data_IF_293100899018
#
_entry.id   IF_293100899018
#
_cell.length_a   1.000
_cell.length_b   1.000
_cell.length_c   1.000
_cell.angle_alpha   90.00
_cell.angle_beta   90.00
_cell.angle_gamma   90.00
#
_symmetry.space_group_name_H-M   'P 1'
#
loop_
_entity.id
_entity.type
_entity.pdbx_description
1 polymer ?
#
# COMPACT_ATOMS: atom_id res chain seq x y z
N UNK A 1 -8.22 6.20 -14.44
CA UNK A 1 -6.69 6.92 -14.17
C UNK A 1 -6.39 5.82 -14.78
N UNK A 2 -4.87 6.66 -15.14
CA UNK A 2 -3.75 5.59 -15.58
C UNK A 2 -2.76 5.64 -14.72
N UNK A 3 -2.10 4.37 -14.36
CA UNK A 3 -0.72 4.02 -13.60
C UNK A 3 0.25 3.59 -13.97
N UNK A 4 1.81 4.08 -14.14
CA UNK A 4 2.45 3.22 -15.00
C UNK A 4 3.08 2.32 -13.11
N UNK A 5 3.72 1.42 -13.14
CA UNK A 5 4.57 0.73 -12.46
C UNK A 5 5.77 1.52 -12.77
N UNK A 6 6.90 1.68 -11.76
CA UNK A 6 8.48 1.80 -11.82
C UNK A 6 9.47 0.96 -11.89
N UNK A 7 8.88 -0.03 -11.30
CA UNK A 7 9.66 -1.71 -11.35
C UNK A 7 8.89 -2.29 -11.04
N UNK A 8 8.17 -2.94 -12.31
CA UNK A 8 7.22 -3.90 -12.59
C UNK A 8 7.57 -5.41 -11.84
N UNK A 9 9.07 -5.74 -11.96
CA UNK A 9 9.45 -6.82 -11.31
C UNK A 9 10.34 -6.83 -9.92
N UNK A 10 9.98 -6.10 -9.15
CA UNK A 10 10.68 -5.57 -7.68
C UNK A 10 9.87 -7.36 -7.65
N UNK A 11 11.26 -7.59 -6.46
CA UNK A 11 11.44 -8.40 -5.49
C UNK A 11 10.45 -8.47 -4.18
N UNK A 12 10.22 -9.75 -3.13
CA UNK A 12 9.28 -8.84 -1.95
C UNK A 12 10.30 -8.39 -1.26
N UNK A 13 11.58 -8.66 -1.50
CA UNK A 13 12.77 -8.09 -0.41
C UNK A 13 13.03 -6.77 -0.30
N UNK A 14 13.01 -6.25 -1.68
CA UNK A 14 13.15 -4.96 -1.74
C UNK A 14 11.93 -4.29 -2.08
N UNK A 15 10.71 -4.80 -2.25
CA UNK A 15 9.40 -3.99 -1.49
C UNK A 15 9.34 -4.18 -0.24
N UNK A 16 9.58 -4.80 0.61
CA UNK A 16 9.65 -4.78 1.77
C UNK A 16 10.41 -3.65 2.39
N UNK A 17 12.00 -3.26 1.92
CA UNK A 17 12.84 -2.25 2.48
C UNK A 17 12.55 -0.97 2.05
N UNK A 18 11.76 -1.08 1.24
CA UNK A 18 11.22 0.31 0.75
C UNK A 18 9.77 0.35 1.62
N UNK A 19 9.06 -0.42 2.00
CA UNK A 19 7.18 -0.33 2.31
C UNK A 19 8.14 -0.04 4.29
N UNK A 20 8.48 -0.89 4.56
CA UNK A 20 9.00 -1.13 6.14
C UNK A 20 9.29 -0.15 7.13
N UNK A 21 10.13 0.92 6.39
CA UNK A 21 10.34 1.93 7.06
C UNK A 21 9.73 3.39 6.94
N UNK A 22 7.98 3.29 6.02
CA UNK A 22 6.93 4.23 6.24
C UNK A 22 6.92 4.33 7.76
N UNK A 23 6.82 5.94 7.68
CA UNK A 23 6.18 6.50 9.29
C UNK A 23 4.68 6.72 8.70
N UNK A 24 4.43 7.26 7.74
CA UNK A 24 3.30 7.81 7.36
C UNK A 24 3.35 8.07 5.89
N UNK A 25 1.95 7.90 5.12
CA UNK A 25 1.43 7.91 3.86
C UNK A 25 0.03 8.44 3.89
N UNK A 26 -0.46 8.81 3.00
CA UNK A 26 -1.90 9.00 2.82
C UNK A 26 -2.40 8.08 1.43
N UNK A 27 -3.86 8.07 1.63
CA UNK A 27 -4.45 7.52 0.30
C UNK A 27 -4.58 8.33 -1.09
N UNK A 28 -4.77 7.69 -1.82
CA UNK A 28 -5.25 8.43 -3.28
C UNK A 28 -6.15 9.71 -2.77
N UNK A 29 -7.18 9.62 -2.01
CA UNK A 29 -8.18 10.66 -1.39
C UNK A 29 -7.22 11.88 -0.77
N UNK A 30 -6.25 11.84 -0.15
CA UNK A 30 -5.56 12.38 0.86
C UNK A 30 -6.00 11.96 2.35
N UNK A 31 -6.59 10.81 2.27
CA UNK A 31 -6.70 10.82 3.85
C UNK A 31 -5.35 10.09 4.60
N UNK A 32 -4.98 10.65 5.77
CA UNK A 32 -3.42 10.59 6.30
C UNK A 32 -3.75 9.00 7.33
N UNK A 33 -2.50 8.78 7.49
CA UNK A 33 -2.56 7.29 8.25
C UNK A 33 -0.96 7.38 8.76
N UNK A 34 -0.73 7.22 9.77
CA UNK A 34 0.56 7.15 11.09
C UNK A 34 0.72 5.50 11.00
N UNK A 35 1.78 4.84 10.59
CA UNK A 35 2.66 3.51 11.08
C UNK A 35 2.56 3.03 12.11
N UNK A 36 2.11 2.46 13.10
CA UNK A 36 2.08 1.99 14.12
C UNK A 36 3.41 0.94 14.16
N UNK A 37 3.42 -0.26 13.52
CA UNK A 37 4.03 -0.87 13.55
C UNK A 37 4.33 -1.83 12.21
N UNK A 38 5.73 -2.30 11.64
CA UNK A 38 5.84 -3.55 11.36
C UNK A 38 6.24 -4.74 11.40
N UNK A 39 5.43 -5.39 12.16
CA UNK A 39 5.59 -6.80 12.17
C UNK A 39 4.90 -8.13 11.40
N UNK A 40 6.35 -9.22 11.24
CA UNK A 40 5.86 -10.58 10.45
C UNK A 40 5.05 -10.34 9.57
N UNK A 41 5.95 -8.94 8.02
CA UNK A 41 4.77 -8.56 7.20
C UNK A 41 3.96 -7.79 7.15
N UNK A 42 2.61 -7.92 8.11
CA UNK A 42 1.99 -6.88 8.54
C UNK A 42 1.94 -5.70 9.02
N UNK A 43 1.63 -4.27 8.49
CA UNK A 43 1.48 -3.51 9.00
C UNK A 43 0.94 -2.59 9.23
N UNK A 44 0.43 -2.25 10.44
CA UNK A 44 -0.29 -1.92 11.97
C UNK A 44 -0.34 -0.32 11.54
N UNK A 45 -1.46 0.39 11.03
CA UNK A 45 -1.71 1.57 11.16
C UNK A 45 -2.69 2.84 11.44
N UNK A 46 -2.99 3.81 12.08
CA UNK A 46 -4.07 4.63 12.34
C UNK A 46 -4.62 5.50 11.51
N UNK A 47 -5.67 5.62 11.15
CA UNK A 47 -6.44 6.62 10.47
C UNK A 47 -6.52 8.21 11.37
N UNK A 48 -5.78 9.15 11.28
CA UNK A 48 -5.77 10.30 11.60
C UNK A 48 -6.72 10.95 11.93
N UNK A 49 -7.69 10.59 11.16
CA UNK A 49 -8.51 11.53 11.16
C UNK A 49 -9.53 11.02 12.33
N UNK A 50 -9.78 9.69 12.51
CA UNK A 50 -11.13 8.68 12.87
C UNK A 50 -10.19 8.13 14.26
N UNK A 51 -8.96 7.80 14.04
CA UNK A 51 -8.25 7.15 15.51
C UNK A 51 -8.70 5.74 14.71
N UNK A 52 -8.75 5.28 13.80
CA UNK A 52 -9.65 3.78 13.79
C UNK A 52 -7.93 2.79 13.03
N UNK A 53 -8.15 2.11 13.73
CA UNK A 53 -6.76 1.34 13.86
C UNK A 53 -6.53 0.00 12.53
N UNK A 54 -6.11 -0.07 11.89
CA UNK A 54 -6.53 -0.89 10.40
C UNK A 54 -4.85 -1.56 10.35
N UNK A 55 -4.95 -2.80 9.55
CA UNK A 55 -4.13 -3.14 9.02
C UNK A 55 -3.89 -4.07 7.94
N UNK A 56 -2.59 -4.72 6.83
CA UNK A 56 -2.49 -4.88 5.91
C UNK A 56 -1.39 -5.40 6.05
N UNK A 57 -1.62 -6.54 5.19
CA UNK A 57 -0.39 -7.85 4.75
C UNK A 57 0.54 -6.79 3.12
N UNK A 58 2.11 -6.71 4.02
CA UNK A 58 2.92 -5.90 3.06
C UNK A 58 3.27 -7.35 1.90
N UNK A 59 2.85 -8.99 1.98
CA UNK A 59 2.99 -9.85 1.19
C UNK A 59 1.61 -9.58 0.11
N UNK A 60 0.30 -9.35 0.57
CA UNK A 60 -0.80 -8.94 -0.29
C UNK A 60 -0.58 -8.11 -0.96
N UNK A 61 -0.13 -6.21 -0.93
CA UNK A 61 0.37 -5.66 -1.34
C UNK A 61 1.22 -5.50 -2.55
N UNK A 62 2.09 -6.63 -2.27
CA UNK A 62 3.14 -6.59 -3.17
C UNK A 62 2.82 -7.24 -4.05
N UNK A 63 1.93 -8.62 -3.76
CA UNK A 63 0.97 -9.56 -4.74
C UNK A 63 0.27 -8.68 -5.62
N UNK A 64 -0.59 -7.93 -5.28
CA UNK A 64 -1.56 -7.08 -5.87
C UNK A 64 -0.60 -6.25 -7.02
N UNK A 65 0.40 -5.66 -6.55
CA UNK A 65 1.40 -5.08 -7.17
C UNK A 65 1.69 -5.76 -8.39
N UNK A 66 1.95 -6.42 -8.52
CA UNK A 66 2.77 -7.52 -9.38
C UNK A 66 1.50 -7.99 -10.24
N UNK A 67 0.26 -8.17 -9.80
CA UNK A 67 -0.90 -9.00 -10.77
C UNK A 67 -1.78 -8.12 -11.39
N UNK A 68 -1.93 -6.78 -10.91
CA UNK A 68 -3.08 -5.53 -11.12
C UNK A 68 -2.66 -5.37 -12.74
N UNK A 69 -3.10 -5.38 -13.18
CA UNK A 69 -2.73 -4.33 -14.60
C UNK A 69 -3.69 -2.53 -14.21
N UNK A 70 -4.72 -3.00 -14.03
CA UNK A 70 -5.60 -1.49 -13.50
C UNK A 70 -5.58 -1.72 -11.33
N UNK A 71 -4.92 -0.62 -11.18
CA UNK A 71 -5.16 0.15 -9.98
C UNK A 71 -6.12 0.47 -9.39
N UNK A 72 -7.21 -0.13 -9.46
CA UNK A 72 -8.70 0.13 -8.99
C UNK A 72 -8.66 -0.02 -7.39
N UNK A 73 -9.31 0.58 -6.43
CA UNK A 73 -9.38 -0.01 -5.59
C UNK A 73 -10.15 -1.65 -5.42
N UNK A 74 -11.14 -1.38 -5.86
CA UNK A 74 -11.71 -2.43 -6.05
C UNK A 74 -11.04 -3.62 -5.99
N UNK A 75 -10.10 -3.70 -6.91
CA UNK A 75 -9.37 -5.04 -7.44
C UNK A 75 -7.90 -5.49 -6.17
N UNK A 76 -7.88 -4.71 -5.26
CA UNK A 76 -6.93 -4.86 -4.17
C UNK A 76 -8.04 -5.60 -3.44
N UNK A 77 -9.29 -5.80 -3.59
CA UNK A 77 -9.68 -6.99 -2.83
C UNK A 77 -9.47 -8.56 -2.39
N UNK A 78 -9.37 -8.98 -3.21
CA UNK A 78 -8.69 -10.18 -3.39
C UNK A 78 -6.95 -10.68 -2.74
N UNK A 79 -6.42 -9.54 -2.24
CA UNK A 79 -4.96 -9.59 -1.57
C UNK A 79 -4.99 -8.83 -0.37
N UNK A 80 -5.68 -7.83 -0.10
CA UNK A 80 -6.00 -7.10 1.14
C UNK A 80 -7.19 -6.71 1.63
N UNK A 81 -7.61 -7.34 2.58
CA UNK A 81 -9.39 -7.30 3.14
C UNK A 81 -9.08 -5.88 3.46
N UNK A 82 -10.31 -4.69 3.19
CA UNK A 82 -10.70 -3.89 3.86
C UNK A 82 -9.34 -2.75 3.68
N UNK A 83 -8.48 -3.14 3.50
CA UNK A 83 -7.46 -1.58 2.94
C UNK A 83 -7.07 -1.53 1.63
N UNK A 84 -8.38 -1.13 0.81
CA UNK A 84 -7.56 -1.32 -0.50
C UNK A 84 -6.73 -0.09 -0.70
N UNK A 85 -7.64 1.37 -0.34
CA UNK A 85 -7.06 2.43 -0.35
C UNK A 85 -6.44 2.83 0.15
N UNK A 86 -5.45 2.18 1.49
CA UNK A 86 -4.15 2.64 1.77
C UNK A 86 -3.19 2.10 1.37
N UNK A 87 -3.92 0.29 0.25
CA UNK A 87 -2.75 -0.58 0.10
C UNK A 87 -2.49 0.50 -1.07
N UNK A 88 -3.25 0.74 -2.25
CA UNK A 88 -2.94 1.93 -3.28
C UNK A 88 -2.12 3.60 -2.63
N UNK A 89 -2.74 3.41 -1.53
CA UNK A 89 -1.59 4.92 -1.24
C UNK A 89 -0.20 4.86 -1.08
N UNK A 90 -0.07 3.53 0.26
CA UNK A 90 1.36 3.17 0.06
C UNK A 90 2.36 3.24 -1.31
N UNK A 91 1.55 2.39 -2.38
CA UNK A 91 2.51 2.12 -3.30
C UNK A 91 2.60 3.79 -4.05
N UNK A 92 1.73 4.68 -4.36
CA UNK A 92 2.20 5.83 -4.67
C UNK A 92 3.07 6.30 -3.67
N UNK A 93 3.21 6.26 -2.44
CA UNK A 93 3.86 6.67 -1.29
C UNK A 93 5.10 6.33 -1.38
N UNK A 94 5.60 5.00 -1.38
CA UNK A 94 7.25 4.31 -2.13
C UNK A 94 7.98 4.50 -3.47
N UNK A 95 6.44 5.21 -4.24
CA UNK A 95 6.78 5.59 -5.56
C UNK A 95 7.00 4.73 -6.54
N UNK A 96 6.41 2.86 -6.52
CA UNK A 96 6.14 2.15 -7.00
C UNK A 96 5.40 2.10 -8.44
N UNK A 97 4.37 3.15 -7.82
CA UNK A 97 3.58 3.44 -8.67
C UNK A 97 3.46 4.94 -9.01
N UNK A 98 3.24 5.53 -10.52
CA UNK A 98 3.17 6.83 -10.78
C UNK A 98 1.82 7.18 -11.16
N UNK A 99 1.48 8.18 -11.19
CA UNK A 99 0.19 8.69 -11.16
C UNK A 99 0.22 9.40 -12.55
N UNK A 100 -0.45 9.00 -13.90
CA UNK A 100 -0.21 9.73 -15.25
C UNK A 100 -1.99 10.26 -15.25
#
# INVERSE_FOLDING_TARGET
MKYTKTEPEITYAEFYSAASPVKHFKSLTGKEYDVISVKNDIMTFVRKATGEIWSMSLKGVHQAYLTLIDFKTANFKAFVPRTHSPALGLLLHIGLLIKN
#
